data_IF_128343608485
#
_entry.id   IF_128343608485
#
_cell.length_a   1.000
_cell.length_b   1.000
_cell.length_c   1.000
_cell.angle_alpha   90.00
_cell.angle_beta   90.00
_cell.angle_gamma   90.00
#
_symmetry.space_group_name_H-M   'P 1'
#
loop_
_entity.id
_entity.type
_entity.pdbx_description
1 polymer ?
#
# COMPACT_ATOMS: atom_id res chain seq x y z
N UNK A 1 12.05 -2.27 21.43
CA UNK A 1 11.14 -3.21 20.84
C UNK A 1 12.06 -3.67 19.97
N UNK A 2 11.86 -5.21 19.22
CA UNK A 2 12.58 -5.27 17.97
C UNK A 2 11.77 -4.98 17.05
N UNK A 3 12.30 -4.51 15.92
CA UNK A 3 11.98 -4.33 14.86
C UNK A 3 10.60 -5.36 14.30
N UNK A 4 9.71 -4.89 13.95
CA UNK A 4 9.08 -5.81 13.09
C UNK A 4 9.17 -6.61 12.09
N UNK A 5 10.29 -5.87 10.93
CA UNK A 5 10.43 -6.29 9.55
C UNK A 5 11.59 -7.21 9.07
N UNK A 6 12.65 -7.35 10.32
CA UNK A 6 13.98 -7.83 10.25
C UNK A 6 13.90 -8.90 11.11
N UNK A 7 13.19 -8.45 12.80
CA UNK A 7 13.18 -8.93 13.48
C UNK A 7 14.64 -9.06 14.35
N UNK A 8 15.55 -8.66 14.03
CA UNK A 8 16.86 -8.56 14.50
C UNK A 8 17.51 -7.55 14.87
N UNK A 9 16.92 -6.36 15.01
CA UNK A 9 17.70 -5.09 15.54
C UNK A 9 16.40 -4.18 16.39
N UNK A 10 16.67 -3.39 17.48
CA UNK A 10 15.43 -2.87 17.69
C UNK A 10 15.39 -1.65 16.91
N UNK A 11 14.09 -1.37 17.19
CA UNK A 11 13.25 -0.45 16.31
C UNK A 11 13.66 1.17 17.18
N UNK A 12 13.33 1.82 15.80
CA UNK A 12 13.07 3.70 16.72
C UNK A 12 12.36 4.51 16.06
N UNK A 13 11.88 4.72 16.40
CA UNK A 13 10.70 5.22 17.00
C UNK A 13 10.26 6.70 15.62
N UNK A 14 11.39 7.20 15.24
CA UNK A 14 11.33 8.06 14.34
C UNK A 14 11.48 7.44 13.18
N UNK A 15 11.69 5.78 12.56
CA UNK A 15 11.66 5.23 11.82
C UNK A 15 10.48 4.47 11.44
N UNK A 16 9.47 4.69 12.26
CA UNK A 16 8.60 3.61 12.85
C UNK A 16 7.78 3.71 11.31
N UNK A 17 7.13 2.71 10.92
CA UNK A 17 6.09 2.54 9.54
C UNK A 17 4.50 3.58 9.98
N UNK A 18 4.21 4.41 9.89
CA UNK A 18 2.67 4.84 10.41
C UNK A 18 1.59 4.56 9.21
N UNK A 19 0.69 3.83 10.04
CA UNK A 19 -0.49 3.47 9.40
C UNK A 19 -1.53 4.19 9.82
N UNK A 20 -2.70 4.78 9.54
CA UNK A 20 -3.50 5.11 9.58
C UNK A 20 -4.34 4.20 8.58
N UNK A 21 -5.98 3.84 9.93
CA UNK A 21 -7.28 3.13 9.67
C UNK A 21 -8.85 3.66 10.28
N UNK A 22 -9.49 4.01 9.16
CA UNK A 22 -10.16 4.26 9.68
C UNK A 22 -11.45 3.50 9.72
N UNK A 23 -12.44 3.25 10.95
CA UNK A 23 -13.82 2.66 11.36
C UNK A 23 -14.57 3.23 12.21
N UNK A 24 -15.55 2.23 12.89
CA UNK A 24 -16.12 2.67 14.00
C UNK A 24 -16.77 3.92 13.56
N UNK A 25 -18.72 3.43 12.85
CA UNK A 25 -19.01 4.93 12.15
C UNK A 25 -20.33 4.96 13.03
N UNK A 26 -20.33 6.17 13.76
CA UNK A 26 -20.90 6.98 14.59
C UNK A 26 -22.03 7.79 13.78
N UNK A 27 -23.42 6.76 13.33
CA UNK A 27 -24.17 8.06 12.53
C UNK A 27 -25.10 8.83 13.68
N UNK A 28 -25.55 9.64 13.61
CA UNK A 28 -26.22 10.53 14.47
C UNK A 28 -26.92 11.46 13.26
N UNK A 29 -28.28 11.06 13.36
CA UNK A 29 -29.53 11.82 12.44
C UNK A 29 -29.78 12.30 13.33
N UNK A 30 -29.95 14.00 12.66
CA UNK A 30 -30.86 14.94 13.40
C UNK A 30 -31.56 15.43 12.22
N UNK A 31 -32.88 15.78 12.62
CA UNK A 31 -34.24 15.94 11.62
C UNK A 31 -33.35 16.86 9.94
N UNK A 32 -32.71 17.62 10.00
CA UNK A 32 -32.18 18.15 9.18
C UNK A 32 -30.52 18.02 8.62
N UNK A 33 -30.32 17.13 9.41
CA UNK A 33 -28.30 16.52 8.96
C UNK A 33 -28.11 15.31 9.27
N UNK A 34 -27.45 14.17 8.61
CA UNK A 34 -27.16 13.26 9.16
C UNK A 34 -25.89 13.64 9.54
N UNK A 35 -25.07 13.46 10.69
CA UNK A 35 -23.59 13.79 11.05
C UNK A 35 -23.10 12.04 11.19
N UNK A 36 -21.73 11.86 10.42
CA UNK A 36 -21.12 10.81 10.44
C UNK A 36 -19.95 10.83 10.98
N UNK A 37 -19.70 10.59 11.98
CA UNK A 37 -18.07 10.41 12.46
C UNK A 37 -17.62 9.08 12.35
N UNK A 38 -16.21 9.40 12.34
CA UNK A 38 -15.42 7.49 12.13
C UNK A 38 -14.69 7.87 12.87
N UNK A 39 -13.79 6.91 13.48
CA UNK A 39 -13.02 6.82 14.47
C UNK A 39 -11.60 6.51 13.69
N UNK A 40 -10.62 7.40 14.01
CA UNK A 40 -9.07 6.65 13.22
C UNK A 40 -7.92 6.63 14.10
N UNK A 41 -7.36 5.47 13.79
CA UNK A 41 -6.95 4.81 14.46
C UNK A 41 -5.39 4.94 13.65
N UNK A 42 -4.42 5.48 14.66
CA UNK A 42 -2.79 5.73 14.39
C UNK A 42 -2.16 4.61 14.73
N UNK A 43 -1.59 3.76 14.05
CA UNK A 43 -0.59 2.64 14.20
C UNK A 43 0.63 2.73 13.73
N UNK A 44 1.21 2.78 14.66
CA UNK A 44 3.08 2.84 14.67
C UNK A 44 3.42 1.36 14.54
N UNK A 45 4.12 0.71 13.19
CA UNK A 45 5.15 -0.48 13.14
C UNK A 45 5.86 -0.37 13.32
N UNK A 46 6.74 -1.45 14.33
CA UNK A 46 7.88 -0.57 14.84
C UNK A 46 9.01 -1.08 13.56
N UNK A 47 9.88 0.02 13.13
CA UNK A 47 11.14 -0.08 12.05
C UNK A 47 12.48 0.38 12.60
N UNK A 48 13.69 0.22 12.31
CA UNK A 48 14.85 0.15 12.38
C UNK A 48 15.09 1.23 10.95
N UNK A 49 16.00 1.82 11.44
CA UNK A 49 16.89 2.72 10.52
C UNK A 49 17.18 1.85 9.34
N UNK A 50 17.88 1.22 9.31
CA UNK A 50 17.80 0.08 8.06
C UNK A 50 16.79 -0.64 7.24
N UNK A 51 16.12 -1.08 8.11
CA UNK A 51 14.94 -1.61 7.42
C UNK A 51 14.15 -0.03 6.37
N UNK A 52 14.32 1.02 7.09
CA UNK A 52 13.75 1.97 6.69
C UNK A 52 14.58 2.72 5.43
N UNK A 53 15.90 2.47 4.99
CA UNK A 53 16.36 2.53 3.99
C UNK A 53 16.60 2.03 2.54
N UNK A 54 16.33 0.74 3.09
CA UNK A 54 16.24 -0.41 2.04
C UNK A 54 14.65 -0.48 1.44
N UNK A 55 13.51 -0.57 2.49
CA UNK A 55 12.24 -0.15 1.38
C UNK A 55 12.01 1.18 1.03
N UNK A 56 13.26 2.47 1.03
CA UNK A 56 13.37 3.87 0.61
C UNK A 56 14.10 2.97 -1.13
N UNK A 57 15.13 2.52 -0.84
CA UNK A 57 15.64 2.04 -2.07
C UNK A 57 14.87 1.36 -3.34
N UNK A 58 14.19 0.26 -2.29
CA UNK A 58 13.19 -0.56 -3.34
C UNK A 58 12.33 0.26 -3.76
N UNK A 59 11.74 1.62 -3.25
CA UNK A 59 10.73 2.14 -3.68
C UNK A 59 11.23 3.05 -5.22
N UNK A 60 12.47 3.78 -4.67
CA UNK A 60 13.29 4.66 -5.57
C UNK A 60 13.64 3.82 -6.86
N UNK A 61 13.58 2.18 -6.73
CA UNK A 61 14.56 1.33 -7.85
C UNK A 61 13.05 0.96 -8.56
N UNK A 62 12.04 1.05 -7.94
CA UNK A 62 11.02 0.64 -8.15
C UNK A 62 10.37 1.95 -9.65
N UNK A 63 10.16 2.77 -9.02
CA UNK A 63 10.01 4.34 -9.86
C UNK A 63 10.85 4.22 -10.73
N UNK A 64 12.32 4.21 -10.69
CA UNK A 64 13.25 4.15 -11.82
C UNK A 64 13.34 2.93 -12.60
N UNK A 65 13.08 1.94 -12.47
CA UNK A 65 12.58 1.02 -13.10
C UNK A 65 11.18 1.18 -14.22
N UNK A 66 10.11 1.70 -13.13
CA UNK A 66 9.33 2.21 -14.21
C UNK A 66 9.13 3.31 -15.65
N UNK A 67 10.30 4.31 -15.09
CA UNK A 67 10.60 5.03 -15.88
C UNK A 67 11.31 4.61 -16.94
N UNK A 68 12.38 4.03 -16.78
CA UNK A 68 13.26 3.52 -17.79
C UNK A 68 11.93 2.14 -18.89
N UNK A 69 11.31 1.79 -18.66
CA UNK A 69 10.49 1.11 -18.94
C UNK A 69 9.96 1.60 -19.80
N UNK A 70 9.29 2.98 -19.58
CA UNK A 70 8.46 3.76 -20.84
C UNK A 70 9.54 4.08 -21.20
N UNK A 71 10.71 4.65 -21.17
CA UNK A 71 11.77 4.72 -22.39
C UNK A 71 12.06 3.28 -23.25
N UNK A 72 12.29 2.49 -22.71
CA UNK A 72 12.27 1.10 -23.23
C UNK A 72 10.97 1.15 -24.85
N UNK A 73 10.11 1.38 -24.21
CA UNK A 73 8.74 1.25 -24.97
C UNK A 73 8.61 2.20 -26.22
N UNK A 74 9.11 3.84 -25.76
CA UNK A 74 9.46 4.26 -26.77
C UNK A 74 10.72 3.94 -27.43
N UNK A 75 11.74 3.71 -27.10
CA UNK A 75 13.08 3.36 -28.16
C UNK A 75 12.37 1.90 -28.93
N UNK A 76 11.47 0.94 -28.71
CA UNK A 76 10.87 -0.11 -29.60
C UNK A 76 10.23 0.96 -30.50
N UNK A 77 9.21 1.80 -30.38
CA UNK A 77 8.26 2.54 -31.24
C UNK A 77 8.72 3.32 -32.07
N UNK A 78 9.67 4.15 -32.00
CA UNK A 78 10.78 4.72 -32.47
C UNK A 78 11.69 3.04 -33.96
N UNK A 79 11.76 2.60 -33.47
CA UNK A 79 12.66 1.50 -34.05
C UNK A 79 11.27 0.74 -35.17
N UNK A 80 9.88 0.76 -34.25
CA UNK A 80 9.46 0.01 -35.72
C UNK A 80 8.82 1.13 -36.83
N UNK A 81 8.75 2.60 -36.36
CA UNK A 81 7.93 3.33 -37.10
C UNK A 81 9.28 4.25 -37.89
N UNK A 82 10.74 3.92 -37.80
CA UNK A 82 12.38 4.55 -38.55
C UNK A 82 12.48 5.93 -38.36
N UNK A 83 11.89 6.25 -37.39
CA UNK A 83 11.86 7.63 -37.17
C UNK A 83 12.75 8.59 -36.90
N UNK A 84 14.19 7.47 -35.91
CA UNK A 84 15.04 7.99 -36.00
C UNK A 84 16.25 7.13 -35.86
N UNK A 85 17.72 7.06 -36.10
CA UNK A 85 18.42 6.39 -36.62
C UNK A 85 18.87 5.02 -35.90
N UNK A 86 18.86 4.15 -36.88
CA UNK A 86 18.86 2.84 -35.85
C UNK A 86 19.94 2.69 -34.55
N UNK A 87 21.44 3.19 -34.82
CA UNK A 87 22.08 3.39 -33.78
C UNK A 87 21.80 3.74 -32.19
N UNK A 88 20.67 5.09 -32.65
CA UNK A 88 20.12 6.14 -31.36
C UNK A 88 19.29 4.71 -30.62
N UNK A 89 17.74 4.40 -30.92
CA UNK A 89 17.18 3.50 -30.70
C UNK A 89 17.65 1.81 -29.78
N UNK A 90 19.04 1.78 -31.28
CA UNK A 90 19.43 0.24 -30.54
C UNK A 90 20.37 0.55 -28.54
N UNK A 91 21.26 1.87 -28.51
CA UNK A 91 21.31 1.96 -27.44
C UNK A 91 20.63 2.46 -26.65
N UNK A 92 19.90 3.41 -26.91
CA UNK A 92 18.70 3.42 -25.73
C UNK A 92 17.84 2.17 -25.37
N UNK A 93 17.25 1.20 -26.63
CA UNK A 93 16.89 -0.26 -25.89
C UNK A 93 17.79 -0.99 -25.13
N UNK A 94 18.95 -1.14 -25.62
CA UNK A 94 19.98 -1.89 -24.57
C UNK A 94 20.19 -1.69 -23.17
N UNK A 95 20.34 -0.24 -23.21
CA UNK A 95 20.47 0.63 -21.77
C UNK A 95 19.48 0.31 -20.54
N UNK A 96 18.24 0.90 -21.89
CA UNK A 96 17.15 0.53 -21.02
C UNK A 96 16.83 -0.82 -20.32
N UNK A 97 16.67 -1.65 -21.36
CA UNK A 97 16.59 -2.79 -20.59
C UNK A 97 17.59 -3.77 -19.54
N UNK A 98 18.62 -3.34 -19.49
CA UNK A 98 19.75 -3.87 -19.02
C UNK A 98 19.64 -3.02 -17.63
N UNK A 99 19.48 -1.99 -17.44
CA UNK A 99 19.22 -1.35 -16.51
C UNK A 99 18.06 -1.90 -15.23
N UNK A 100 16.64 -2.12 -15.95
CA UNK A 100 15.46 -2.32 -15.50
C UNK A 100 15.31 -3.52 -14.78
N UNK A 101 16.54 -4.76 -15.52
CA UNK A 101 16.60 -6.14 -15.20
C UNK A 101 17.83 -5.74 -13.72
N UNK A 102 18.79 -4.87 -14.08
CA UNK A 102 19.34 -4.57 -12.90
C UNK A 102 18.96 -3.88 -11.69
N UNK A 103 17.96 -2.90 -11.79
CA UNK A 103 16.56 -2.55 -11.02
C UNK A 103 15.70 -3.63 -10.13
N UNK A 104 15.13 -4.38 -10.59
CA UNK A 104 14.13 -5.71 -10.19
C UNK A 104 15.71 -6.85 -10.13
N UNK A 105 16.59 -6.86 -9.53
CA UNK A 105 17.74 -8.05 -8.90
C UNK A 105 17.90 -7.13 -7.52
N UNK A 106 18.31 -5.85 -7.88
CA UNK A 106 18.34 -4.99 -6.61
C UNK A 106 17.12 -5.00 -6.08
N UNK A 107 16.10 -5.24 -5.77
CA UNK A 107 14.58 -5.35 -5.59
C UNK A 107 14.53 -6.61 -4.97
N UNK A 108 15.02 -7.43 -5.49
CA UNK A 108 14.93 -9.06 -5.06
C UNK A 108 15.63 -9.48 -4.05
N UNK A 109 16.78 -9.21 -4.04
CA UNK A 109 18.35 -9.07 -3.09
C UNK A 109 18.02 -8.21 -1.44
N UNK A 110 17.03 -6.88 -1.66
CA UNK A 110 16.62 -6.10 -0.45
C UNK A 110 15.35 -6.14 -0.06
N UNK A 111 14.49 -7.15 -1.18
CA UNK A 111 13.25 -7.77 -0.45
C UNK A 111 13.82 -9.46 0.61
N UNK A 112 14.59 -10.44 -0.02
CA UNK A 112 15.08 -11.71 0.29
C UNK A 112 14.86 -11.85 2.37
N UNK A 113 15.53 -10.53 2.52
CA UNK A 113 16.13 -10.67 4.36
C UNK A 113 14.88 -10.08 5.15
N UNK A 114 13.71 -9.07 4.03
CA UNK A 114 13.05 -8.43 5.13
C UNK A 114 11.64 -8.46 4.73
N UNK A 115 10.76 -7.99 5.86
CA UNK A 115 9.39 -8.19 5.52
C UNK A 115 8.82 -7.21 4.44
N UNK A 116 8.07 -6.96 3.15
CA UNK A 116 7.50 -5.94 3.25
C UNK A 116 6.57 -5.29 3.68
N UNK A 117 6.67 -3.93 3.15
CA UNK A 117 5.33 -2.86 3.74
C UNK A 117 3.77 -3.82 3.49
N UNK A 118 3.49 -4.26 2.56
CA UNK A 118 2.30 -5.02 2.11
C UNK A 118 2.41 -5.93 3.24
N UNK A 119 3.26 -7.01 3.56
CA UNK A 119 3.08 -7.80 4.70
C UNK A 119 3.01 -7.39 5.94
N UNK A 120 3.28 -6.40 6.22
CA UNK A 120 2.89 -5.60 7.36
C UNK A 120 1.55 -5.25 7.82
N UNK A 121 0.96 -4.75 6.49
CA UNK A 121 -0.44 -4.47 6.24
C UNK A 121 -1.13 -5.45 5.97
N UNK A 122 -1.00 -7.08 5.88
CA UNK A 122 -1.53 -7.65 5.93
C UNK A 122 -1.43 -8.83 8.00
N UNK A 123 -0.12 -8.48 7.89
CA UNK A 123 -0.10 -9.59 9.20
C UNK A 123 0.28 -9.24 10.42
N UNK A 124 0.75 -7.71 10.45
CA UNK A 124 0.73 -6.93 12.00
C UNK A 124 -0.48 -7.09 12.73
N UNK A 125 -0.33 -7.66 13.69
CA UNK A 125 -1.40 -8.24 15.04
C UNK A 125 -2.61 -7.08 14.99
N UNK A 126 -1.95 -6.09 15.54
CA UNK A 126 -2.67 -4.41 15.76
C UNK A 126 -3.61 -4.20 14.33
N UNK A 127 -3.11 -4.24 13.06
CA UNK A 127 -3.57 -4.41 11.67
C UNK A 127 -4.85 -4.88 11.45
N UNK A 128 -4.35 -6.52 12.11
CA UNK A 128 -5.22 -7.46 11.24
C UNK A 128 -6.34 -7.69 12.39
N UNK A 129 -6.56 -7.47 13.79
CA UNK A 129 -7.55 -6.91 14.64
C UNK A 129 -8.41 -5.95 14.31
N UNK A 130 -7.94 -4.87 13.81
CA UNK A 130 -8.89 -3.59 13.36
C UNK A 130 -9.25 -4.17 11.93
N UNK A 131 -8.93 -4.83 11.07
CA UNK A 131 -9.53 -5.26 10.13
C UNK A 131 -10.43 -6.64 9.91
N UNK A 132 -10.44 -6.96 11.12
CA UNK A 132 -11.22 -8.09 11.60
C UNK A 132 -13.00 -7.02 12.24
N UNK A 133 -12.35 -5.99 12.50
CA UNK A 133 -13.68 -4.84 13.06
C UNK A 133 -13.95 -4.00 11.86
N UNK A 134 -13.91 -4.39 10.69
CA UNK A 134 -14.18 -3.40 9.50
C UNK A 134 -13.51 -2.36 9.05
N UNK A 135 -12.64 -1.82 9.67
CA UNK A 135 -11.47 -0.52 9.47
C UNK A 135 -10.73 -0.17 8.35
N UNK A 136 -10.82 0.27 7.79
CA UNK A 136 -9.97 0.69 6.34
C UNK A 136 -8.47 1.13 6.09
N UNK A 137 -7.77 1.18 5.32
CA UNK A 137 -6.69 2.20 5.45
C UNK A 137 -7.12 3.13 4.95
N UNK A 138 -6.44 4.12 5.94
CA UNK A 138 -6.20 5.92 4.85
C UNK A 138 -7.26 6.60 5.86
N UNK A 139 -7.10 8.15 5.80
CA UNK A 139 -7.72 8.75 5.72
C UNK A 139 -9.44 9.23 5.30
N UNK A 140 -9.70 9.45 6.79
CA UNK A 140 -11.19 9.27 6.09
C UNK A 140 -11.51 9.75 4.93
N UNK A 141 -12.87 8.94 3.75
CA UNK A 141 -13.44 9.42 2.70
C UNK A 141 -14.04 10.81 3.40
N UNK A 142 -13.77 11.74 2.11
CA UNK A 142 -14.52 13.03 2.40
C UNK A 142 -15.88 12.59 1.20
N UNK A 143 -16.90 12.28 1.84
CA UNK A 143 -17.84 12.14 1.46
C UNK A 143 -19.10 11.21 2.26
N UNK A 144 -20.31 10.82 1.48
CA UNK A 144 -21.17 9.60 2.21
C UNK A 144 -20.25 8.38 2.41
N UNK A 145 -20.89 7.88 3.16
CA UNK A 145 -20.00 6.56 4.28
C UNK A 145 -20.13 5.20 2.96
N UNK A 146 -19.27 4.87 2.23
CA UNK A 146 -19.41 3.82 1.40
C UNK A 146 -20.94 2.69 2.26
N UNK A 147 -21.07 1.92 0.75
CA UNK A 147 -22.46 1.22 1.05
C UNK A 147 -21.49 -0.12 1.75
N UNK A 148 -21.03 -0.56 2.34
CA UNK A 148 -20.17 -1.88 2.92
C UNK A 148 -19.71 -1.52 4.14
N UNK A 149 -20.46 -0.27 4.60
CA UNK A 149 -19.98 -0.03 6.10
C UNK A 149 -21.58 0.02 6.72
N UNK A 150 -22.50 -0.42 6.32
CA UNK A 150 -24.16 -0.80 6.92
C UNK A 150 -23.64 -1.85 7.72
N UNK A 151 -23.92 -2.09 8.75
CA UNK A 151 -24.27 -3.06 9.85
C UNK A 151 -24.94 -4.50 8.63
N UNK A 152 -24.66 -5.41 8.73
CA UNK A 152 -24.98 -6.71 8.20
C UNK A 152 -26.99 -6.73 9.18
N UNK A 153 -27.79 -6.13 8.80
CA UNK A 153 -28.98 -5.93 9.31
C UNK A 153 -29.82 -7.94 10.13
N UNK A 154 -28.98 -7.79 10.90
CA UNK A 154 -29.56 -9.36 11.45
C UNK A 154 -31.17 -8.81 11.91
N UNK A 155 -32.17 -8.70 11.10
CA UNK A 155 -33.89 -8.34 10.83
C UNK A 155 -34.27 -9.75 10.50
N UNK A 156 -34.26 -10.39 11.08
CA UNK A 156 -34.98 -11.88 10.70
C UNK A 156 -35.17 -12.72 11.36
N UNK A 157 -35.54 -12.53 12.82
CA UNK A 157 -35.36 -13.64 13.56
C UNK A 157 -36.57 -12.90 15.20
N UNK A 158 -37.66 -12.55 14.23
CA UNK A 158 -39.00 -12.65 15.12
C UNK A 158 -40.80 -12.06 14.21
N UNK A 159 -40.74 -13.56 13.52
CA UNK A 159 -41.79 -13.11 12.92
C UNK A 159 -43.18 -14.64 13.70
N UNK A 160 -44.53 -13.96 14.89
CA UNK A 160 -44.66 -14.66 15.64
C UNK A 160 -45.41 -15.87 14.56
N UNK A 161 -46.11 -17.24 15.34
CA UNK A 161 -46.37 -17.65 14.69
C UNK A 161 -48.09 -17.41 14.05
N UNK A 162 -48.51 -17.19 13.10
CA UNK A 162 -50.02 -17.41 12.81
C UNK A 162 -51.20 -17.87 13.50
N UNK A 163 -52.55 -17.17 13.51
CA UNK A 163 -53.61 -17.92 14.22
C UNK A 163 -53.91 -18.85 13.64
#
# INVERSE_FOLDING_TARGET
MSCWFCSVREAEDDHALKIEMYGDIDTRRSPSQTQVAYNVRHIDVPRCADCHSRHQIVSLATIVAAALTVILIAAVLCAVFEWVSPWIWAIAAGLSFGLVLGMLAVRFVAHKSIFSVRQAKANFPEIRGLLEKNYRFGRQPKGSPPESSQPNDVSNENQPPAP
#
